data_IF_890487461925
#
_entry.id   IF_890487461925
#
_cell.length_a   1.000
_cell.length_b   1.000
_cell.length_c   1.000
_cell.angle_alpha   90.00
_cell.angle_beta   90.00
_cell.angle_gamma   90.00
#
_symmetry.space_group_name_H-M   'P 1'
#
loop_
_entity.id
_entity.type
_entity.pdbx_description
1 polymer ?
#
# COMPACT_ATOMS: atom_id res chain seq x y z
N UNK A 1 54.45 -42.17 -7.68
CA UNK A 1 52.95 -42.19 -7.66
C UNK A 1 52.21 -41.01 -6.23
N UNK A 2 53.00 -39.72 -5.79
CA UNK A 2 52.22 -39.44 -4.68
C UNK A 2 52.05 -37.80 -5.06
N UNK A 3 52.35 -37.32 -6.45
CA UNK A 3 52.24 -35.52 -6.49
C UNK A 3 51.45 -35.13 -7.10
N UNK A 4 50.72 -36.11 -8.20
CA UNK A 4 49.44 -35.97 -8.77
C UNK A 4 48.32 -35.02 -8.20
N UNK A 5 48.21 -36.02 -6.67
CA UNK A 5 46.83 -35.30 -6.03
C UNK A 5 46.84 -34.08 -5.18
N UNK A 6 48.04 -33.38 -4.79
CA UNK A 6 48.07 -32.51 -3.83
C UNK A 6 48.24 -30.73 -4.82
N UNK A 7 48.16 -31.34 -6.34
CA UNK A 7 47.77 -30.11 -7.11
C UNK A 7 46.38 -29.83 -7.74
N UNK A 8 45.89 -30.72 -8.10
CA UNK A 8 44.12 -30.95 -7.77
C UNK A 8 43.64 -30.42 -6.82
N UNK A 9 44.26 -30.68 -5.48
CA UNK A 9 43.43 -30.44 -3.86
C UNK A 9 43.42 -28.48 -4.15
N UNK A 10 44.39 -27.64 -4.25
CA UNK A 10 44.96 -26.87 -4.55
C UNK A 10 43.97 -25.88 -5.62
N UNK A 11 43.55 -26.39 -6.82
CA UNK A 11 42.81 -25.88 -7.69
C UNK A 11 41.53 -25.86 -7.07
N UNK A 12 40.96 -26.71 -6.60
CA UNK A 12 39.65 -26.84 -6.29
C UNK A 12 39.60 -26.20 -5.31
N UNK A 13 40.52 -26.08 -3.68
CA UNK A 13 40.61 -24.91 -3.16
C UNK A 13 40.47 -23.34 -3.58
N UNK A 14 40.91 -23.36 -4.69
CA UNK A 14 41.15 -22.19 -5.21
C UNK A 14 39.54 -21.63 -6.26
N UNK A 15 39.19 -23.21 -6.33
CA UNK A 15 38.11 -23.34 -7.27
C UNK A 15 36.72 -22.84 -6.11
N UNK A 16 36.77 -23.56 -4.96
CA UNK A 16 36.00 -23.22 -4.04
C UNK A 16 35.78 -22.18 -3.31
N UNK A 17 36.76 -21.58 -3.03
CA UNK A 17 36.99 -20.17 -2.21
C UNK A 17 36.72 -19.06 -3.33
N UNK A 18 36.79 -19.05 -4.53
CA UNK A 18 36.18 -18.46 -5.79
C UNK A 18 34.41 -18.28 -5.86
N UNK A 19 34.20 -19.54 -5.68
CA UNK A 19 32.84 -20.06 -6.16
C UNK A 19 31.78 -19.35 -4.53
N UNK A 20 32.45 -19.90 -3.33
CA UNK A 20 31.87 -19.27 -2.36
C UNK A 20 31.21 -17.60 -2.73
N UNK A 21 31.47 -17.14 -2.85
CA UNK A 21 31.48 -15.61 -2.86
C UNK A 21 30.01 -15.71 -3.56
N UNK A 22 30.25 -16.60 -4.69
CA UNK A 22 29.11 -16.34 -5.97
C UNK A 22 27.85 -16.93 -5.04
N UNK A 23 28.04 -17.94 -4.41
CA UNK A 23 26.94 -18.61 -3.67
C UNK A 23 26.39 -17.73 -2.70
N UNK A 24 26.75 -16.87 -1.85
CA UNK A 24 26.67 -16.12 -0.69
C UNK A 24 25.98 -14.48 -1.06
N UNK A 25 26.31 -14.40 -2.05
CA UNK A 25 25.53 -13.34 -2.88
C UNK A 25 24.33 -14.32 -3.72
N UNK A 26 24.02 -15.35 -4.17
CA UNK A 26 22.86 -15.64 -5.11
C UNK A 26 21.63 -15.48 -4.13
N UNK A 27 21.65 -15.42 -2.96
CA UNK A 27 20.90 -15.40 -1.72
C UNK A 27 19.85 -14.21 -1.40
N UNK A 28 20.35 -13.20 -2.14
CA UNK A 28 19.82 -11.62 -1.60
C UNK A 28 18.69 -11.57 -2.46
N UNK A 29 17.45 -11.31 -2.14
CA UNK A 29 16.51 -10.89 -2.78
C UNK A 29 16.36 -10.03 -3.30
N UNK A 30 16.46 -9.59 -4.90
CA UNK A 30 16.53 -8.51 -5.66
C UNK A 30 15.12 -7.38 -5.15
N UNK A 31 14.77 -6.36 -5.48
CA UNK A 31 13.54 -5.34 -5.60
C UNK A 31 13.02 -5.61 -6.83
N UNK A 32 13.33 -6.12 -7.94
CA UNK A 32 12.97 -6.24 -9.16
C UNK A 32 11.77 -7.73 -8.90
N UNK A 33 12.74 -8.83 -8.40
CA UNK A 33 12.02 -9.94 -8.16
C UNK A 33 11.24 -9.92 -7.01
N UNK A 34 11.02 -9.00 -6.15
CA UNK A 34 9.85 -8.75 -4.98
C UNK A 34 9.02 -8.08 -5.86
N UNK A 35 9.04 -6.69 -6.47
CA UNK A 35 8.21 -6.28 -7.23
C UNK A 35 7.26 -6.82 -8.13
N UNK A 36 7.46 -7.84 -9.17
CA UNK A 36 7.35 -9.26 -9.94
C UNK A 36 6.37 -10.09 -9.18
N UNK A 37 6.70 -10.40 -7.51
CA UNK A 37 5.49 -11.43 -7.22
C UNK A 37 4.68 -10.22 -6.50
N UNK A 38 4.78 -8.90 -6.17
CA UNK A 38 3.67 -8.18 -5.70
C UNK A 38 2.49 -7.92 -6.72
N UNK A 39 2.69 -7.83 -8.18
CA UNK A 39 2.39 -7.89 -9.58
C UNK A 39 1.36 -8.89 -9.28
N UNK A 40 1.37 -9.77 -8.87
CA UNK A 40 0.24 -11.34 -8.87
C UNK A 40 -0.75 -10.96 -8.21
N UNK A 41 -0.85 -10.28 -6.95
CA UNK A 41 -1.94 -9.95 -6.00
C UNK A 41 -2.37 -8.58 -6.53
N UNK A 42 -3.52 -8.67 -6.16
CA UNK A 42 -4.58 -7.45 -5.78
C UNK A 42 -5.60 -7.46 -4.55
N UNK A 43 -5.33 -6.29 -3.79
CA UNK A 43 -6.19 -5.75 -2.76
C UNK A 43 -7.22 -4.97 -3.27
N UNK A 44 -8.35 -5.34 -1.90
CA UNK A 44 -9.54 -4.63 -2.37
C UNK A 44 -9.37 -3.57 -1.35
N UNK A 45 -9.92 -2.44 -1.75
CA UNK A 45 -10.59 -1.01 -1.00
C UNK A 45 -11.94 -1.52 -0.31
N UNK A 46 -11.80 -1.17 1.20
CA UNK A 46 -13.00 -1.34 1.42
C UNK A 46 -13.50 0.07 2.17
N UNK A 47 -14.91 0.26 2.39
CA UNK A 47 -15.49 1.36 3.04
C UNK A 47 -16.53 1.01 3.87
N UNK A 48 -16.93 1.56 4.90
CA UNK A 48 -17.62 1.20 6.24
C UNK A 48 -18.26 1.95 6.37
N UNK A 49 -19.43 2.58 5.98
CA UNK A 49 -20.65 3.35 6.66
C UNK A 49 -20.48 3.44 8.13
N UNK A 50 -20.51 4.00 8.53
CA UNK A 50 -19.91 4.76 10.71
C UNK A 50 -20.75 5.29 10.64
N UNK A 51 -21.44 6.35 10.04
CA UNK A 51 -21.92 7.48 9.87
C UNK A 51 -23.14 7.33 10.42
N UNK A 52 -23.86 8.23 11.20
CA UNK A 52 -25.44 8.12 11.35
C UNK A 52 -26.47 8.61 10.39
N UNK A 53 -27.32 7.91 10.47
CA UNK A 53 -28.21 7.86 8.76
C UNK A 53 -29.10 9.37 9.49
N UNK A 54 -29.16 10.16 8.10
CA UNK A 54 -30.19 11.59 8.38
C UNK A 54 -31.57 11.32 7.54
N UNK A 55 -32.15 11.64 8.88
CA UNK A 55 -33.69 10.99 8.99
C UNK A 55 -34.39 12.52 8.83
N UNK A 56 -33.94 13.33 8.07
CA UNK A 56 -34.86 14.71 8.17
C UNK A 56 -35.29 14.64 6.44
N UNK A 57 -35.83 16.16 6.19
CA UNK A 57 -36.54 15.77 4.82
C UNK A 57 -35.62 16.24 3.80
N UNK A 58 -35.38 15.55 2.74
CA UNK A 58 -33.95 15.55 1.64
C UNK A 58 -34.42 16.22 0.41
N UNK A 59 -34.22 17.48 0.40
CA UNK A 59 -34.74 18.50 -0.75
C UNK A 59 -33.89 19.18 -1.36
N UNK A 60 -32.64 19.24 -1.79
CA UNK A 60 -31.61 20.12 -2.12
C UNK A 60 -30.71 18.56 -2.93
N UNK A 61 -29.95 18.54 -4.02
CA UNK A 61 -29.17 18.25 -4.91
C UNK A 61 -28.24 18.47 -5.23
N UNK A 62 -27.03 17.92 -4.89
CA UNK A 62 -25.79 18.15 -5.60
C UNK A 62 -25.05 17.03 -6.23
N UNK A 63 -24.69 17.94 -7.84
CA UNK A 63 -23.76 16.99 -8.74
C UNK A 63 -22.54 17.07 -8.24
N UNK A 64 -22.01 15.82 -8.52
CA UNK A 64 -20.69 15.69 -8.44
C UNK A 64 -19.95 15.38 -10.14
N UNK A 65 -19.04 16.09 -10.39
CA UNK A 65 -18.15 16.01 -11.02
C UNK A 65 -17.45 14.83 -11.20
N UNK A 66 -16.90 14.47 -12.52
CA UNK A 66 -16.16 13.31 -12.76
C UNK A 66 -14.70 13.58 -12.29
N UNK A 67 -14.20 12.61 -11.34
CA UNK A 67 -12.88 12.66 -10.52
C UNK A 67 -11.46 12.28 -11.48
N UNK A 68 -11.01 12.94 -12.51
CA UNK A 68 -10.21 12.77 -13.67
C UNK A 68 -9.49 12.01 -13.07
N UNK A 69 -8.48 11.95 -12.12
CA UNK A 69 -7.12 10.85 -11.58
C UNK A 69 -7.29 10.52 -10.29
N UNK A 70 -6.21 9.52 -10.20
CA UNK A 70 -6.20 8.93 -8.63
C UNK A 70 -5.22 9.73 -8.32
N UNK A 71 -4.03 9.96 -9.10
CA UNK A 71 -2.40 10.53 -8.32
C UNK A 71 -1.92 9.65 -7.66
N UNK A 72 -2.26 8.41 -7.83
CA UNK A 72 -1.61 7.40 -7.64
C UNK A 72 -0.60 6.97 -8.53
N UNK A 73 0.34 6.28 -8.76
CA UNK A 73 1.75 5.68 -9.52
C UNK A 73 0.65 4.53 -10.04
N UNK A 74 0.83 4.25 -11.43
CA UNK A 74 -0.05 3.33 -11.94
C UNK A 74 0.73 1.97 -11.56
N UNK A 75 1.90 1.44 -11.08
CA UNK A 75 2.61 0.14 -10.95
C UNK A 75 3.10 0.27 -9.36
N UNK A 76 2.90 -0.46 -8.34
CA UNK A 76 3.21 -0.91 -7.19
C UNK A 76 5.03 -0.65 -7.59
N UNK A 77 5.82 0.29 -6.33
CA UNK A 77 7.12 0.21 -6.69
C UNK A 77 7.62 -0.58 -5.20
N UNK A 78 8.99 -1.09 -5.73
CA UNK A 78 9.40 -2.02 -4.19
C UNK A 78 11.23 -1.15 -4.20
N UNK A 79 11.61 -0.75 -3.70
CA UNK A 79 13.18 -0.36 -3.10
C UNK A 79 13.90 -0.85 -2.16
N UNK A 80 14.50 -1.66 -2.46
CA UNK A 80 15.54 -2.30 -1.79
C UNK A 80 16.08 -0.95 -0.45
N UNK A 81 15.69 -0.71 0.78
CA UNK A 81 16.42 0.14 1.62
C UNK A 81 17.87 -0.17 2.20
N UNK A 82 17.66 -1.84 2.93
CA UNK A 82 19.46 -1.88 3.83
C UNK A 82 18.95 -3.33 3.44
N UNK A 83 20.33 -4.08 3.62
CA UNK A 83 20.76 -5.30 4.04
C UNK A 83 22.11 -5.46 4.97
N UNK A 84 21.88 -6.25 6.22
CA UNK A 84 22.92 -6.78 6.86
C UNK A 84 22.99 -8.25 7.00
N UNK A 85 23.92 -8.37 6.97
CA UNK A 85 24.97 -9.51 6.91
C UNK A 85 25.78 -10.14 8.11
N UNK A 86 25.56 -10.80 9.39
CA UNK A 86 25.96 -11.17 10.32
C UNK A 86 26.48 -12.57 10.01
N UNK A 87 27.55 -12.77 9.53
CA UNK A 87 28.31 -14.37 9.45
C UNK A 87 28.68 -14.46 10.79
N UNK A 88 28.31 -15.96 11.33
CA UNK A 88 28.90 -16.36 12.36
C UNK A 88 29.23 -17.80 11.95
N UNK A 89 30.09 -18.95 12.93
CA UNK A 89 30.43 -19.60 12.34
C UNK A 89 29.34 -20.99 12.28
N UNK A 90 28.82 -20.83 12.95
CA UNK A 90 27.31 -21.67 12.91
C UNK A 90 25.94 -21.23 12.62
N UNK A 91 26.65 -20.28 12.55
CA UNK A 91 25.06 -19.15 12.06
C UNK A 91 25.05 -18.04 11.50
N UNK A 92 24.16 -18.16 10.33
CA UNK A 92 24.78 -16.72 9.32
C UNK A 92 23.27 -16.37 9.39
N UNK A 93 23.14 -15.24 9.88
CA UNK A 93 21.94 -14.33 9.92
C UNK A 93 22.01 -13.12 9.08
N UNK A 94 20.98 -13.08 8.34
CA UNK A 94 20.68 -11.70 7.57
C UNK A 94 19.54 -11.23 7.65
N UNK A 95 19.21 -10.22 7.12
CA UNK A 95 18.21 -9.00 7.21
C UNK A 95 18.09 -8.07 5.92
N UNK A 96 17.06 -8.15 5.19
CA UNK A 96 16.88 -7.35 4.46
C UNK A 96 15.68 -6.75 4.01
N UNK A 97 15.57 -5.41 4.43
CA UNK A 97 14.65 -4.18 4.24
C UNK A 97 14.47 -3.59 2.72
N UNK A 98 13.04 -3.96 2.65
CA UNK A 98 12.46 -3.08 1.27
C UNK A 98 11.14 -1.97 1.89
N UNK A 99 11.25 -1.21 1.06
CA UNK A 99 10.26 0.21 0.69
C UNK A 99 9.28 -0.16 -0.11
N UNK A 100 7.55 -0.57 -0.04
CA UNK A 100 6.84 -0.48 -0.72
C UNK A 100 6.39 1.06 -0.84
N UNK A 101 5.94 1.17 -2.21
CA UNK A 101 4.99 2.23 -2.72
C UNK A 101 3.71 1.71 -3.10
N UNK A 102 2.58 1.84 -2.47
CA UNK A 102 1.19 1.10 -3.70
C UNK A 102 1.20 1.78 -5.03
N UNK A 103 0.58 0.94 -5.65
CA UNK A 103 0.26 1.52 -6.85
C UNK A 103 -0.99 1.01 -7.82
N UNK A 104 -1.79 1.95 -8.55
CA UNK A 104 -3.03 1.25 -8.85
C UNK A 104 -3.22 -0.18 -9.00
N UNK A 105 -2.64 -0.69 -10.25
CA UNK A 105 -2.12 -1.82 -10.52
C UNK A 105 -2.42 -2.74 -9.51
N UNK A 106 -1.86 -2.68 -8.24
CA UNK A 106 -2.43 -3.70 -6.98
C UNK A 106 -3.53 -3.68 -6.68
N UNK A 107 -4.33 -2.62 -6.89
CA UNK A 107 -6.01 -2.67 -6.47
C UNK A 107 -6.72 -3.15 -7.73
N UNK A 108 -8.05 -3.71 -6.95
CA UNK A 108 -9.10 -4.29 -7.68
C UNK A 108 -9.97 -3.55 -8.58
N UNK A 109 -9.76 -2.19 -7.69
CA UNK A 109 -10.86 -0.93 -8.59
C UNK A 109 -9.60 0.30 -8.65
N UNK A 110 -10.18 1.14 -9.56
CA UNK A 110 -9.47 2.56 -9.51
C UNK A 110 -9.63 2.90 -8.13
N UNK A 111 -8.99 3.59 -7.49
CA UNK A 111 -8.84 4.64 -6.27
C UNK A 111 -9.88 5.90 -6.76
N UNK A 112 -10.05 6.65 -7.68
CA UNK A 112 -11.00 7.25 -7.81
C UNK A 112 -12.97 7.00 -8.37
N UNK A 113 -12.60 5.81 -8.67
CA UNK A 113 -14.19 4.58 -8.64
C UNK A 113 -14.52 4.79 -7.16
N UNK A 114 -13.35 3.94 -6.46
CA UNK A 114 -13.66 3.62 -5.29
C UNK A 114 -13.60 5.13 -4.36
N UNK A 115 -13.47 5.90 -4.55
CA UNK A 115 -13.27 7.52 -3.95
C UNK A 115 -14.76 7.88 -4.35
N UNK A 116 -15.31 8.15 -5.33
CA UNK A 116 -16.60 8.29 -5.65
C UNK A 116 -17.77 7.63 -5.34
N UNK A 117 -17.59 6.18 -4.93
CA UNK A 117 -18.83 5.19 -4.54
C UNK A 117 -18.68 5.52 -2.91
N UNK A 118 -17.56 5.81 -2.32
CA UNK A 118 -17.64 6.30 -1.20
C UNK A 118 -18.28 7.62 -0.59
N UNK A 119 -18.01 8.43 -1.75
CA UNK A 119 -18.78 9.89 -1.37
C UNK A 119 -20.12 9.78 -1.54
N UNK A 120 -19.92 9.36 -2.57
CA UNK A 120 -21.91 9.01 -3.13
C UNK A 120 -22.90 8.27 -1.84
N UNK A 121 -22.11 7.34 -1.34
CA UNK A 121 -22.96 6.57 -0.57
C UNK A 121 -22.94 7.15 0.97
N UNK A 122 -21.83 7.63 1.16
CA UNK A 122 -21.63 8.87 2.22
C UNK A 122 -22.42 9.39 3.27
N UNK A 123 -22.74 10.45 1.61
CA UNK A 123 -23.73 10.92 1.51
C UNK A 123 -25.21 11.46 1.41
N UNK A 124 -25.59 10.11 0.53
CA UNK A 124 -27.01 9.70 0.70
C UNK A 124 -27.41 9.15 1.67
N UNK A 125 -26.53 9.42 2.78
CA UNK A 125 -26.73 7.96 3.86
C UNK A 125 -27.23 9.15 5.16
N UNK A 126 -25.77 10.30 5.15
CA UNK A 126 -25.68 10.47 6.05
C UNK A 126 -25.83 12.70 6.26
N UNK A 127 -26.34 12.66 4.99
CA UNK A 127 -26.39 14.35 4.87
C UNK A 127 -27.85 14.46 3.86
N UNK A 128 -28.21 16.01 4.00
CA UNK A 128 -29.15 17.17 4.53
C UNK A 128 -29.60 17.22 2.29
N UNK A 129 -28.48 16.40 1.40
CA UNK A 129 -29.09 16.81 0.29
C UNK A 129 -28.59 15.20 -0.34
N UNK A 130 -29.05 15.00 -1.66
CA UNK A 130 -28.49 13.92 -2.51
C UNK A 130 -27.33 14.28 -3.46
N UNK A 131 -26.39 13.61 -3.54
CA UNK A 131 -25.35 13.67 -4.36
C UNK A 131 -25.43 12.74 -5.10
N UNK A 132 -25.75 13.33 -6.72
CA UNK A 132 -25.57 12.34 -7.69
C UNK A 132 -24.47 12.44 -8.71
N UNK A 133 -24.03 11.70 -9.80
CA UNK A 133 -23.47 11.77 -10.57
C UNK A 133 -24.16 12.89 -11.39
N UNK A 134 -22.74 14.04 -11.55
CA UNK A 134 -23.25 15.18 -13.50
C UNK A 134 -22.92 14.10 -14.31
N UNK A 135 -24.38 14.43 -15.07
CA UNK A 135 -24.27 13.67 -16.53
C UNK A 135 -24.03 15.32 -17.34
N UNK A 136 -23.36 15.68 -17.89
CA UNK A 136 -22.10 15.94 -18.51
C UNK A 136 -23.11 17.43 -19.15
N UNK A 137 -24.36 17.32 -19.17
CA UNK A 137 -24.72 19.00 -19.65
C UNK A 137 -25.81 19.34 -18.64
N UNK A 138 -25.52 19.50 -17.48
CA UNK A 138 -26.65 20.51 -16.27
C UNK A 138 -25.78 22.08 -16.35
N UNK A 139 -26.21 22.77 -16.73
CA UNK A 139 -26.12 24.24 -17.11
C UNK A 139 -27.46 24.93 -16.47
N UNK A 140 -27.69 24.75 -15.50
CA UNK A 140 -28.57 25.56 -14.43
C UNK A 140 -28.18 26.53 -13.42
N UNK A 141 -28.21 27.56 -13.26
CA UNK A 141 -27.66 28.65 -12.45
C UNK A 141 -28.07 28.20 -10.77
N UNK A 142 -28.95 27.67 -9.99
CA UNK A 142 -29.18 27.42 -8.89
C UNK A 142 -28.65 25.74 -8.53
N UNK A 143 -28.04 24.96 -9.51
CA UNK A 143 -27.41 23.88 -9.16
C UNK A 143 -26.20 23.88 -8.50
N UNK A 144 -26.20 23.14 -7.46
CA UNK A 144 -25.16 22.80 -6.76
C UNK A 144 -24.13 22.15 -7.29
N UNK A 145 -22.79 22.07 -7.59
CA UNK A 145 -21.77 21.39 -8.42
C UNK A 145 -20.69 21.41 -7.16
N UNK A 146 -20.41 19.79 -7.04
CA UNK A 146 -19.23 19.31 -6.73
C UNK A 146 -18.15 18.92 -7.40
N UNK A 147 -17.14 19.81 -7.22
CA UNK A 147 -15.80 19.34 -8.19
C UNK A 147 -14.62 18.76 -6.82
N UNK A 148 -14.10 17.24 -7.39
CA UNK A 148 -13.37 16.88 -5.87
C UNK A 148 -12.38 16.45 -6.91
N UNK A 149 -10.53 17.05 -6.63
CA UNK A 149 -9.76 16.73 -7.21
C UNK A 149 -9.15 15.64 -6.48
N UNK A 150 -8.39 15.00 -6.70
CA UNK A 150 -7.28 14.43 -5.63
C UNK A 150 -5.80 14.66 -6.08
N UNK A 151 -5.33 15.39 -5.12
CA UNK A 151 -4.31 16.25 -5.63
C UNK A 151 -2.89 15.14 -4.86
N UNK A 152 -2.42 14.64 -4.20
CA UNK A 152 -1.81 13.85 -3.96
C UNK A 152 -2.17 12.61 -2.92
N UNK A 153 -2.27 11.24 -3.49
CA UNK A 153 -2.30 10.12 -3.30
C UNK A 153 -1.04 9.16 -3.23
N UNK A 154 -0.29 8.87 -1.76
CA UNK A 154 0.65 7.71 -1.44
C UNK A 154 0.40 6.88 -0.40
N UNK A 155 1.03 5.69 -0.27
CA UNK A 155 1.01 4.82 0.21
C UNK A 155 2.28 3.80 0.06
N UNK A 156 2.74 4.02 1.88
CA UNK A 156 4.08 3.26 1.52
C UNK A 156 4.00 2.35 2.67
N UNK A 157 4.89 1.53 2.45
CA UNK A 157 5.00 0.33 3.85
C UNK A 157 6.43 -0.15 3.46
N UNK A 158 6.72 -1.11 4.43
CA UNK A 158 8.46 -1.80 4.42
C UNK A 158 8.00 -3.02 4.58
N UNK A 159 8.81 -4.38 4.14
CA UNK A 159 8.73 -5.33 4.79
C UNK A 159 10.01 -5.55 5.15
N UNK A 160 10.44 -6.34 5.67
CA UNK A 160 11.66 -6.19 6.77
C UNK A 160 11.50 -8.19 6.65
N UNK A 161 12.36 -8.67 5.58
CA UNK A 161 13.00 -10.17 5.61
C UNK A 161 14.13 -10.55 6.37
N UNK A 162 14.01 -11.70 6.82
CA UNK A 162 14.98 -12.03 7.57
C UNK A 162 15.30 -13.57 7.81
N UNK A 163 16.37 -14.14 7.35
CA UNK A 163 16.84 -15.69 7.17
C UNK A 163 17.95 -15.64 8.00
N UNK A 164 17.64 -16.87 8.84
CA UNK A 164 18.61 -17.28 9.55
C UNK A 164 18.58 -19.05 8.89
N UNK A 165 20.56 -19.38 8.45
CA UNK A 165 21.00 -20.60 8.02
C UNK A 165 21.19 -20.81 9.51
N UNK A 166 21.17 -22.08 9.91
CA UNK A 166 22.24 -22.80 11.31
C UNK A 166 22.41 -23.97 10.33
N UNK A 167 23.85 -24.05 10.67
CA UNK A 167 24.74 -25.04 10.34
C UNK A 167 25.07 -25.90 11.32
N UNK A 168 24.38 -27.28 11.46
CA UNK A 168 25.05 -28.24 12.39
C UNK A 168 25.13 -29.53 12.06
N UNK A 169 27.33 -29.45 12.18
CA UNK A 169 27.79 -30.96 11.53
C UNK A 169 27.63 -32.12 12.43
N UNK A 170 26.75 -32.89 11.67
CA UNK A 170 26.53 -33.87 12.50
C UNK A 170 27.75 -35.16 12.40
N UNK A 171 28.19 -35.15 11.46
CA UNK A 171 29.60 -36.08 10.76
C UNK A 171 30.36 -35.71 10.10
N UNK A 172 31.39 -36.31 9.78
CA UNK A 172 32.43 -35.91 8.58
C UNK A 172 32.08 -35.46 7.05
N UNK A 173 31.27 -36.23 6.72
CA UNK A 173 30.18 -35.81 5.59
C UNK A 173 28.78 -35.72 5.45
N UNK A 174 28.27 -35.13 6.83
CA UNK A 174 26.89 -34.85 6.91
C UNK A 174 27.01 -33.55 7.67
N UNK A 175 26.71 -32.45 6.58
CA UNK A 175 26.23 -30.96 7.26
C UNK A 175 24.69 -31.12 7.30
N UNK A 176 24.01 -30.61 7.79
CA UNK A 176 22.24 -30.56 8.10
C UNK A 176 22.41 -28.84 8.41
N UNK A 177 21.40 -28.42 7.23
CA UNK A 177 21.16 -26.68 7.27
C UNK A 177 19.70 -26.70 7.62
N UNK A 178 19.41 -25.94 8.88
CA UNK A 178 18.09 -25.48 9.42
C UNK A 178 18.12 -24.20 8.92
N UNK A 179 17.16 -23.97 8.01
CA UNK A 179 16.76 -22.51 7.25
C UNK A 179 15.37 -21.90 8.10
N UNK A 180 15.52 -20.91 8.58
CA UNK A 180 14.54 -20.52 9.09
C UNK A 180 14.39 -18.69 8.60
N UNK A 181 13.38 -18.70 7.16
CA UNK A 181 12.50 -16.89 6.77
C UNK A 181 11.40 -16.81 7.45
N UNK A 182 11.76 -15.49 8.12
CA UNK A 182 10.68 -14.55 9.00
C UNK A 182 10.40 -13.33 8.38
N UNK A 183 9.34 -13.26 7.67
CA UNK A 183 9.09 -11.85 7.14
C UNK A 183 7.81 -11.15 8.06
N UNK A 184 8.33 -9.65 8.10
CA UNK A 184 7.56 -8.92 8.99
C UNK A 184 7.11 -7.83 7.91
N UNK A 185 5.91 -7.11 8.14
CA UNK A 185 5.42 -6.42 7.35
C UNK A 185 5.31 -5.22 8.41
N UNK A 186 6.12 -4.22 8.10
CA UNK A 186 5.63 -2.82 9.07
C UNK A 186 4.62 -1.77 8.84
N UNK A 187 3.93 -1.01 9.41
CA UNK A 187 2.92 0.11 9.43
C UNK A 187 2.84 0.87 8.25
N UNK A 188 1.55 0.38 7.85
CA UNK A 188 1.55 1.27 6.48
C UNK A 188 0.96 2.84 7.25
N UNK A 189 1.36 3.77 5.84
CA UNK A 189 1.29 5.04 5.63
C UNK A 189 0.53 5.83 4.27
N UNK A 190 -0.58 6.18 4.54
CA UNK A 190 -0.81 6.82 3.48
C UNK A 190 -0.67 8.37 4.10
N UNK A 191 -0.63 8.74 2.83
CA UNK A 191 -0.64 10.07 2.51
C UNK A 191 -1.49 11.01 1.30
N UNK A 192 -2.80 11.60 2.03
CA UNK A 192 -3.98 11.61 0.99
C UNK A 192 -3.95 13.07 1.20
N UNK A 193 -4.13 13.58 -0.48
CA UNK A 193 -4.90 15.30 0.00
C UNK A 193 -6.36 15.20 -1.26
N UNK A 194 -7.42 15.49 -0.84
CA UNK A 194 -8.22 16.23 -1.64
C UNK A 194 -8.59 17.60 -1.72
N UNK A 195 -8.53 18.07 -2.93
CA UNK A 195 -9.16 19.44 -2.70
C UNK A 195 -10.41 19.22 -3.68
N UNK A 196 -11.80 19.70 -2.78
CA UNK A 196 -13.15 19.96 -2.66
C UNK A 196 -13.88 21.33 -3.17
N UNK A 197 -14.31 21.55 -4.80
CA UNK A 197 -14.69 22.61 -4.66
C UNK A 197 -16.46 22.98 -4.39
N UNK A 198 -17.14 22.79 -4.11
CA UNK A 198 -18.27 22.91 -4.23
C UNK A 198 -18.75 24.91 -5.00
N UNK A 199 -19.52 24.21 -5.85
CA UNK A 199 -19.97 25.89 -6.30
C UNK A 199 -21.59 25.88 -6.60
N UNK A 200 -22.28 27.09 -7.08
CA UNK A 200 -23.91 27.00 -7.09
C UNK A 200 -23.58 28.32 -8.15
N UNK A 201 -23.89 27.98 -9.56
CA UNK A 201 -24.04 28.59 -10.92
C UNK A 201 -22.44 29.40 -10.92
N UNK A 202 -21.82 30.48 -11.00
CA UNK A 202 -20.55 31.06 -10.91
C UNK A 202 -20.51 31.98 -9.66
N UNK A 203 -20.65 31.23 -8.46
CA UNK A 203 -20.26 31.13 -7.12
C UNK A 203 -19.89 30.43 -6.50
N UNK A 204 -18.40 30.21 -6.24
CA UNK A 204 -17.59 29.55 -5.84
C UNK A 204 -18.12 29.18 -3.71
N UNK A 205 -18.78 28.56 -3.21
CA UNK A 205 -19.49 28.31 -1.95
C UNK A 205 -18.02 27.80 -1.17
N UNK A 206 -17.70 26.65 -1.75
CA UNK A 206 -16.75 26.12 -0.76
C UNK A 206 -15.79 26.04 -1.65
N UNK A 207 -14.11 26.10 -1.08
CA UNK A 207 -13.18 25.64 -2.17
C UNK A 207 -11.92 25.26 -0.88
N UNK A 208 -11.40 24.12 -0.63
CA UNK A 208 -10.81 23.05 0.59
C UNK A 208 -10.37 22.24 0.08
N UNK A 209 -8.85 22.23 1.25
CA UNK A 209 -8.05 21.05 0.57
C UNK A 209 -8.19 20.07 2.33
N UNK A 210 -8.53 18.52 1.88
CA UNK A 210 -8.43 17.94 2.92
C UNK A 210 -7.56 17.22 2.79
N UNK A 211 -6.49 17.81 3.80
CA UNK A 211 -4.94 16.92 4.25
C UNK A 211 -4.78 15.82 5.29
N UNK A 212 -4.75 14.46 4.72
CA UNK A 212 -4.66 13.40 5.94
C UNK A 212 -3.52 12.45 5.95
N UNK A 213 -2.78 12.19 6.54
CA UNK A 213 -1.76 11.39 6.98
C UNK A 213 -2.19 10.10 8.09
N UNK A 214 -2.46 9.09 7.55
CA UNK A 214 -2.93 7.94 8.40
C UNK A 214 -1.74 6.97 8.66
N UNK A 215 -1.58 6.67 9.67
CA UNK A 215 -0.37 5.71 9.71
C UNK A 215 -1.40 4.34 10.62
N UNK A 216 -1.47 3.58 10.05
CA UNK A 216 -2.46 2.68 11.20
C UNK A 216 -1.14 1.57 11.60
N UNK A 217 -1.49 1.28 13.12
CA UNK A 217 -0.81 0.73 13.97
C UNK A 217 -1.06 -0.94 13.76
N UNK A 218 -0.48 -1.31 12.81
CA UNK A 218 -0.24 -2.86 12.36
C UNK A 218 0.81 -3.33 13.47
N UNK A 219 0.27 -4.26 14.61
CA UNK A 219 1.24 -5.06 15.31
C UNK A 219 1.48 -6.61 14.85
N UNK A 220 2.19 -6.57 13.70
CA UNK A 220 2.18 -7.34 12.14
C UNK A 220 3.10 -8.91 13.26
N UNK A 221 2.49 -9.60 13.57
CA UNK A 221 2.67 -10.79 13.92
C UNK A 221 3.79 -11.55 12.66
N UNK A 222 4.98 -11.85 13.19
CA UNK A 222 5.76 -12.60 12.61
C UNK A 222 5.15 -14.09 11.38
N UNK A 223 4.85 -13.61 10.10
CA UNK A 223 4.72 -14.67 9.41
C UNK A 223 5.83 -15.37 9.24
N UNK A 224 5.61 -16.31 9.32
CA UNK A 224 6.72 -18.18 9.14
C UNK A 224 6.85 -18.25 8.07
N UNK A 225 5.96 -18.06 6.74
CA UNK A 225 6.64 -17.99 5.96
C UNK A 225 6.64 -16.94 4.91
N UNK A 226 7.87 -16.57 4.40
CA UNK A 226 7.46 -15.27 3.59
C UNK A 226 7.06 -15.29 1.96
N UNK A 227 5.94 -16.53 1.61
CA UNK A 227 5.52 -16.11 0.60
C UNK A 227 4.24 -15.14 0.66
N UNK A 228 3.34 -15.02 1.78
CA UNK A 228 1.93 -14.27 2.41
C UNK A 228 2.54 -12.99 2.45
N UNK A 229 3.90 -12.48 3.05
CA UNK A 229 4.38 -11.50 3.29
C UNK A 229 3.95 -10.09 1.92
N UNK A 230 4.20 -10.59 0.72
CA UNK A 230 3.70 -9.58 -0.12
C UNK A 230 2.00 -9.12 -0.15
N UNK A 231 1.44 -10.31 0.03
CA UNK A 231 0.34 -10.00 0.03
C UNK A 231 -0.60 -9.79 1.69
N UNK A 232 0.16 -9.70 2.77
CA UNK A 232 -0.09 -9.00 3.01
C UNK A 232 0.53 -7.35 3.69
N UNK A 233 1.36 -6.67 2.90
CA UNK A 233 1.98 -5.86 2.85
C UNK A 233 1.33 -4.76 1.98
N UNK A 234 0.51 -5.69 0.73
CA UNK A 234 -1.00 -5.26 0.27
C UNK A 234 -2.22 -4.70 0.68
N UNK A 235 -2.27 -5.98 1.78
CA UNK A 235 -3.66 -5.91 2.31
C UNK A 235 -3.26 -4.47 3.80
N UNK A 236 -2.23 -4.70 3.90
CA UNK A 236 -2.27 -3.49 5.07
C UNK A 236 -2.24 -1.94 4.44
N UNK A 237 -1.44 -2.10 3.01
CA UNK A 237 -2.10 -0.69 2.84
C UNK A 237 -3.19 -0.53 2.10
N UNK A 238 -3.55 -1.41 1.33
CA UNK A 238 -5.00 -0.87 1.39
C UNK A 238 -6.01 -0.93 2.40
N UNK A 239 -5.79 -1.25 3.41
CA UNK A 239 -6.61 -0.93 4.76
C UNK A 239 -6.22 0.32 5.38
N UNK A 240 -4.98 1.06 5.25
CA UNK A 240 -4.42 2.30 5.52
C UNK A 240 -5.17 3.28 4.81
N UNK A 241 -5.25 2.72 3.16
CA UNK A 241 -6.02 4.04 2.51
C UNK A 241 -7.14 3.81 2.24
N UNK A 242 -7.60 2.94 2.91
CA UNK A 242 -9.21 2.94 2.70
C UNK A 242 -10.07 3.62 4.28
N UNK A 243 -9.20 3.47 5.52
CA UNK A 243 -9.23 4.05 6.82
C UNK A 243 -8.91 5.76 6.24
N UNK A 244 -7.99 6.01 5.75
CA UNK A 244 -7.32 7.45 5.29
C UNK A 244 -8.99 8.14 4.24
N UNK A 245 -9.45 7.23 3.47
CA UNK A 245 -10.58 7.55 2.39
C UNK A 245 -11.35 8.11 3.22
N UNK A 246 -11.93 7.07 4.44
CA UNK A 246 -13.42 7.22 5.18
C UNK A 246 -13.19 8.31 5.81
N UNK A 247 -12.18 9.10 6.51
CA UNK A 247 -11.94 10.02 7.42
C UNK A 247 -11.98 11.31 6.61
N UNK A 248 -11.48 11.34 5.03
CA UNK A 248 -11.66 12.53 4.31
C UNK A 248 -13.23 12.61 4.10
N UNK A 249 -13.95 11.63 3.36
CA UNK A 249 -15.24 11.37 3.19
C UNK A 249 -16.01 11.69 4.18
N UNK A 250 -16.26 11.37 5.24
CA UNK A 250 -17.11 11.87 6.72
C UNK A 250 -16.57 13.51 7.06
N UNK A 251 -15.27 14.03 6.91
CA UNK A 251 -15.21 15.43 7.21
C UNK A 251 -15.55 16.14 5.78
N UNK A 252 -15.65 15.24 4.91
CA UNK A 252 -16.58 16.50 3.65
C UNK A 252 -17.72 16.40 3.59
N UNK A 253 -18.65 14.94 3.53
CA UNK A 253 -20.01 15.37 3.92
C UNK A 253 -20.25 15.61 4.99
N UNK A 254 -19.57 15.95 6.27
CA UNK A 254 -20.13 17.12 7.05
C UNK A 254 -20.07 18.37 6.87
N UNK A 255 -18.92 18.40 6.53
CA UNK A 255 -18.84 19.90 6.52
C UNK A 255 -19.76 20.53 5.51
N UNK A 256 -20.04 19.43 4.11
CA UNK A 256 -21.65 19.73 3.28
C UNK A 256 -22.82 19.65 3.89
N UNK A 257 -22.70 18.67 4.80
CA UNK A 257 -23.78 18.95 5.18
C UNK A 257 -24.24 20.34 6.29
N UNK A 258 -23.45 20.47 6.77
CA UNK A 258 -23.49 21.93 7.96
C UNK A 258 -23.61 23.23 6.74
N UNK A 259 -23.06 23.16 5.76
CA UNK A 259 -23.25 24.16 4.44
C UNK A 259 -24.48 24.51 3.54
N UNK A 260 -25.27 23.08 3.38
CA UNK A 260 -26.16 22.99 2.87
C UNK A 260 -27.63 22.90 3.59
N UNK A 261 -27.45 23.10 5.62
CA UNK A 261 -28.49 22.99 6.32
C UNK A 261 -28.58 24.18 6.79
N UNK A 262 -27.59 25.40 6.73
CA UNK A 262 -27.54 26.69 6.78
C UNK A 262 -27.81 27.89 5.85
N UNK A 263 -28.66 27.05 4.65
CA UNK A 263 -29.07 27.24 3.48
C UNK A 263 -30.53 27.09 3.48
#
# INVERSE_FOLDING_TARGET
MRTFNKWNMRIIKKILILILPVILFSACRSSKSMQHEIRTFRSDLYYELTSPEYLGEINKTVYLNFIDYSNVDYHTTVKKKGMLIIPLIFFNHWWEEFNVVLGESSLTQTYREFLMEALLTECNSSTCFNLRHSNADIVSESVYILDVKIVHNRTTSAIKLSNTVVFLPLSENLHFDLGFSNGKVQPAVSDLYINVRLTQGKNSLLEKVYPIHQKLSYIGGGLENSLFVNEACLDNMTECLSVATKKIVEDISSELHLLMLGR
#
